data_IF_458594446113
#
_entry.id   IF_458594446113
#
_cell.length_a   1.000
_cell.length_b   1.000
_cell.length_c   1.000
_cell.angle_alpha   90.00
_cell.angle_beta   90.00
_cell.angle_gamma   90.00
#
_symmetry.space_group_name_H-M   'P 1'
#
loop_
_entity.id
_entity.type
_entity.pdbx_description
1 polymer ?
#
# COMPACT_ATOMS: atom_id res chain seq x y z
N UNK A 1 46.88 -71.13 39.16
CA UNK A 1 46.24 -70.19 39.70
C UNK A 1 46.00 -68.93 38.44
N UNK A 2 46.69 -69.07 37.38
CA UNK A 2 45.99 -68.33 36.04
C UNK A 2 45.04 -68.60 35.66
N UNK A 3 44.69 -70.33 35.49
CA UNK A 3 43.66 -70.65 35.02
C UNK A 3 42.10 -70.62 35.80
N UNK A 4 42.20 -70.28 37.03
CA UNK A 4 40.95 -70.34 37.90
C UNK A 4 40.75 -68.20 37.16
N UNK A 5 41.63 -67.53 37.06
CA UNK A 5 41.56 -66.10 36.70
C UNK A 5 41.13 -65.81 35.31
N UNK A 6 41.02 -66.55 34.54
CA UNK A 6 41.16 -66.59 33.47
C UNK A 6 39.27 -67.14 33.40
N UNK A 7 38.61 -67.78 33.65
CA UNK A 7 37.65 -68.36 33.80
C UNK A 7 36.05 -67.58 34.88
N UNK A 8 36.82 -66.94 35.43
CA UNK A 8 36.36 -65.59 36.35
C UNK A 8 35.94 -64.54 35.24
N UNK A 9 36.93 -63.94 34.60
CA UNK A 9 36.98 -63.14 33.91
C UNK A 9 36.43 -62.65 31.95
N UNK A 10 36.06 -64.77 32.21
CA UNK A 10 34.98 -65.07 31.18
C UNK A 10 33.18 -64.91 31.51
N UNK A 11 33.39 -65.30 32.57
CA UNK A 11 31.96 -65.22 33.06
C UNK A 11 31.31 -63.71 33.42
N UNK A 12 32.04 -62.53 33.34
CA UNK A 12 31.98 -61.01 33.20
C UNK A 12 31.27 -60.70 31.88
N UNK A 13 31.68 -61.07 30.40
CA UNK A 13 31.21 -60.60 29.18
C UNK A 13 30.28 -61.42 28.73
N UNK A 14 29.42 -62.43 29.15
CA UNK A 14 28.40 -63.18 29.05
C UNK A 14 27.02 -62.18 29.56
N UNK A 15 27.18 -61.33 29.98
CA UNK A 15 26.17 -60.02 30.87
C UNK A 15 25.60 -58.91 30.11
N UNK A 16 26.49 -58.51 29.02
CA UNK A 16 26.06 -57.59 27.58
C UNK A 16 25.70 -57.61 26.69
N UNK A 17 24.37 -58.12 26.70
CA UNK A 17 23.40 -58.22 25.81
C UNK A 17 21.84 -57.21 26.71
N UNK A 18 22.39 -56.44 26.36
CA UNK A 18 20.99 -55.16 26.65
C UNK A 18 19.92 -54.83 25.78
N UNK A 19 19.09 -56.04 25.18
CA UNK A 19 17.76 -56.22 24.09
C UNK A 19 17.49 -54.63 24.30
N UNK A 20 17.37 -53.81 23.23
CA UNK A 20 17.46 -52.55 23.18
C UNK A 20 15.95 -52.36 22.50
N UNK A 21 15.08 -52.23 23.42
CA UNK A 21 13.64 -51.77 22.96
C UNK A 21 13.84 -50.96 21.99
N UNK A 22 13.49 -50.66 20.92
CA UNK A 22 13.75 -49.40 20.23
C UNK A 22 11.75 -49.02 20.45
N UNK A 23 12.02 -48.01 21.51
CA UNK A 23 10.83 -47.33 21.85
C UNK A 23 10.57 -46.26 21.05
N UNK A 24 9.95 -47.02 20.10
CA UNK A 24 9.03 -46.16 19.49
C UNK A 24 7.87 -44.80 19.89
N UNK A 25 9.22 -43.80 20.10
CA UNK A 25 8.33 -42.50 20.65
C UNK A 25 7.22 -42.54 19.58
N UNK A 26 6.31 -42.66 20.65
CA UNK A 26 5.07 -41.90 21.03
C UNK A 26 5.16 -40.75 21.36
N UNK A 27 5.66 -39.69 20.60
CA UNK A 27 6.07 -38.51 21.18
C UNK A 27 4.07 -37.91 21.60
N UNK A 28 4.17 -37.98 22.79
CA UNK A 28 3.02 -37.78 23.13
C UNK A 28 2.33 -36.38 22.91
N UNK A 29 1.79 -36.41 21.68
CA UNK A 29 1.31 -35.20 21.40
C UNK A 29 0.42 -34.49 22.28
N UNK A 30 -0.06 -34.57 23.20
CA UNK A 30 -1.08 -34.16 24.86
C UNK A 30 0.52 -32.70 25.12
N UNK A 31 1.28 -33.34 25.03
CA UNK A 31 2.37 -32.42 25.44
C UNK A 31 2.96 -30.80 24.52
N UNK A 32 2.97 -31.14 23.04
CA UNK A 32 3.33 -30.38 22.56
C UNK A 32 2.34 -29.07 22.31
N UNK A 33 1.00 -29.85 22.17
CA UNK A 33 -0.28 -28.88 22.27
C UNK A 33 0.28 -27.54 23.25
N UNK A 34 0.17 -28.28 24.30
CA UNK A 34 0.47 -27.50 25.72
C UNK A 34 1.68 -26.43 25.53
N UNK A 35 2.98 -27.03 25.12
CA UNK A 35 4.09 -25.99 24.45
C UNK A 35 3.53 -25.09 23.33
N UNK A 36 2.50 -25.55 22.74
CA UNK A 36 2.36 -24.21 21.28
C UNK A 36 1.37 -23.29 22.45
N UNK A 37 0.24 -23.66 22.86
CA UNK A 37 -0.26 -22.88 23.71
C UNK A 37 0.36 -21.86 24.84
N UNK A 38 1.51 -21.99 25.54
CA UNK A 38 2.66 -21.29 26.03
C UNK A 38 3.09 -20.22 25.74
N UNK A 39 3.68 -20.81 24.18
CA UNK A 39 4.64 -20.27 23.31
C UNK A 39 3.89 -18.66 22.85
N UNK A 40 2.22 -19.06 22.18
CA UNK A 40 1.26 -18.51 22.00
C UNK A 40 0.84 -17.32 23.25
N UNK A 41 0.08 -18.01 24.47
CA UNK A 41 0.36 -16.95 25.50
C UNK A 41 1.71 -15.90 25.66
N UNK A 42 2.86 -16.36 25.69
CA UNK A 42 3.99 -15.65 25.62
C UNK A 42 3.76 -14.17 24.76
N UNK A 43 3.72 -14.88 23.45
CA UNK A 43 3.49 -13.70 22.37
C UNK A 43 2.56 -12.88 22.30
N UNK A 44 1.03 -13.14 23.11
CA UNK A 44 0.54 -12.08 23.22
C UNK A 44 0.76 -11.24 24.39
N UNK A 45 1.34 -11.99 25.66
CA UNK A 45 1.88 -11.23 26.63
C UNK A 45 2.74 -9.95 26.21
N UNK A 46 3.97 -10.48 25.64
CA UNK A 46 4.85 -9.78 24.61
C UNK A 46 4.58 -8.39 23.71
N UNK A 47 3.35 -8.85 23.22
CA UNK A 47 2.91 -8.09 22.38
C UNK A 47 1.93 -6.85 23.03
N UNK A 48 1.51 -7.20 23.88
CA UNK A 48 0.51 -6.34 24.81
C UNK A 48 1.33 -5.51 25.75
N UNK A 49 2.82 -6.18 25.92
CA UNK A 49 3.80 -5.05 26.69
C UNK A 49 4.74 -4.22 25.43
N UNK A 50 3.97 -4.24 24.06
CA UNK A 50 4.50 -3.49 23.01
C UNK A 50 6.29 -4.25 22.54
N UNK A 51 6.66 -5.55 22.88
CA UNK A 51 8.01 -6.29 22.36
C UNK A 51 6.81 -6.91 21.26
N UNK A 52 6.80 -6.13 19.98
CA UNK A 52 6.54 -6.91 18.89
C UNK A 52 7.62 -7.95 18.37
N UNK A 53 9.01 -7.43 18.34
CA UNK A 53 9.87 -8.47 17.84
C UNK A 53 10.17 -9.93 18.54
N UNK A 54 9.62 -9.81 20.48
CA UNK A 54 9.88 -10.91 20.54
C UNK A 54 8.32 -11.85 21.05
N UNK A 55 7.50 -10.68 20.75
CA UNK A 55 5.95 -11.50 20.36
C UNK A 55 6.00 -12.43 18.98
N UNK A 56 6.28 -11.78 17.87
CA UNK A 56 6.53 -12.64 16.49
C UNK A 56 7.15 -13.54 16.69
N UNK A 57 8.21 -13.69 17.57
CA UNK A 57 9.04 -14.96 17.62
C UNK A 57 8.41 -15.68 17.98
N UNK A 58 7.94 -15.37 19.32
CA UNK A 58 6.63 -16.56 19.80
C UNK A 58 5.59 -16.88 19.10
N UNK A 59 5.00 -16.12 18.36
CA UNK A 59 4.06 -16.98 17.48
C UNK A 59 4.26 -17.60 16.51
N UNK A 60 5.64 -17.42 16.20
CA UNK A 60 6.18 -18.09 14.77
C UNK A 60 6.70 -19.16 15.77
N UNK A 61 7.10 -19.75 17.40
CA UNK A 61 7.29 -21.10 17.99
C UNK A 61 6.17 -21.63 18.02
N UNK A 62 5.27 -20.82 18.44
CA UNK A 62 3.63 -21.83 18.60
C UNK A 62 3.20 -22.55 16.79
N UNK A 63 3.35 -22.12 16.16
CA UNK A 63 3.61 -22.28 15.10
C UNK A 63 3.86 -23.41 14.41
N UNK A 64 5.75 -23.31 14.74
CA UNK A 64 6.61 -24.93 14.56
C UNK A 64 6.06 -25.35 15.28
N UNK A 65 5.76 -25.36 16.61
CA UNK A 65 5.54 -26.75 17.64
C UNK A 65 4.60 -27.03 17.32
N UNK A 66 3.52 -27.01 17.20
CA UNK A 66 1.82 -27.63 16.54
C UNK A 66 1.56 -26.99 14.95
N UNK A 67 2.14 -27.63 13.72
CA UNK A 67 1.64 -27.07 12.36
C UNK A 67 0.27 -27.32 12.05
N UNK A 68 -0.01 -28.19 12.45
CA UNK A 68 -1.70 -28.96 12.04
C UNK A 68 -2.67 -28.48 12.99
N UNK A 69 -2.31 -27.35 13.83
CA UNK A 69 -3.25 -26.76 14.99
C UNK A 69 -4.02 -25.62 14.04
N UNK A 70 -5.47 -25.36 14.10
CA UNK A 70 -6.10 -24.25 14.13
C UNK A 70 -5.08 -23.04 14.50
N UNK A 71 -4.20 -23.39 15.61
CA UNK A 71 -3.56 -21.77 16.21
C UNK A 71 -2.63 -21.83 15.06
N UNK A 72 -1.59 -22.88 14.88
CA UNK A 72 -0.41 -22.33 13.59
C UNK A 72 -1.14 -20.98 12.53
N UNK A 73 -1.90 -21.54 11.91
CA UNK A 73 -2.49 -20.00 11.11
C UNK A 73 -2.43 -18.88 11.97
N UNK A 74 -3.38 -19.06 12.72
CA UNK A 74 -3.55 -17.70 13.98
C UNK A 74 -2.00 -17.06 14.36
N UNK A 75 -1.34 -17.99 14.53
CA UNK A 75 0.17 -17.17 15.34
C UNK A 75 1.18 -16.54 14.13
N UNK A 76 0.91 -17.25 12.36
CA UNK A 76 1.87 -16.78 11.75
C UNK A 76 1.00 -15.02 11.11
N UNK A 77 -0.43 -15.22 11.36
CA UNK A 77 -1.23 -13.83 10.92
C UNK A 77 -0.70 -13.23 12.15
N UNK A 78 -0.99 -13.29 13.39
CA UNK A 78 -0.44 -12.53 14.63
C UNK A 78 0.91 -12.18 14.70
N UNK A 79 1.90 -12.86 14.24
CA UNK A 79 3.28 -12.83 13.87
C UNK A 79 4.03 -11.47 12.91
N UNK A 80 3.00 -11.62 11.95
CA UNK A 80 2.87 -10.55 11.09
C UNK A 80 2.11 -9.06 11.77
N UNK A 81 1.02 -9.21 12.30
CA UNK A 81 0.21 -7.99 12.98
C UNK A 81 1.31 -7.57 14.18
N UNK A 82 2.06 -8.27 14.78
CA UNK A 82 3.13 -7.87 15.68
C UNK A 82 4.12 -6.81 14.88
N UNK A 83 4.47 -7.58 14.25
CA UNK A 83 5.56 -6.98 13.02
C UNK A 83 5.47 -5.27 12.65
N UNK A 84 3.77 -5.49 11.75
CA UNK A 84 3.21 -3.97 11.84
C UNK A 84 2.81 -3.15 12.86
N UNK A 85 2.17 -3.37 13.88
CA UNK A 85 2.20 -2.71 15.25
C UNK A 85 2.80 -1.76 15.83
N UNK A 86 4.40 -1.99 15.35
CA UNK A 86 5.75 -1.17 15.74
C UNK A 86 6.46 -0.97 14.17
N UNK A 87 5.91 -0.82 13.09
CA UNK A 87 5.96 -0.22 11.91
C UNK A 87 7.53 -1.60 11.49
N UNK A 88 7.64 -2.27 11.58
CA UNK A 88 8.86 -3.34 11.08
C UNK A 88 7.98 -3.87 9.78
N UNK A 89 7.24 -2.98 8.81
CA UNK A 89 6.72 -3.37 7.66
C UNK A 89 7.35 -4.41 6.52
N UNK A 90 8.26 -4.68 6.63
CA UNK A 90 9.45 -5.45 5.74
C UNK A 90 9.11 -6.67 6.28
N UNK A 91 9.15 -7.14 7.79
CA UNK A 91 9.01 -8.42 8.40
C UNK A 91 7.81 -9.03 8.64
N UNK A 92 6.61 -7.84 8.93
CA UNK A 92 5.39 -8.03 8.19
C UNK A 92 4.91 -8.40 7.10
N UNK A 93 5.29 -7.59 5.65
CA UNK A 93 5.08 -8.53 4.80
C UNK A 93 5.61 -9.80 4.22
N UNK A 94 7.28 -10.09 4.89
CA UNK A 94 8.01 -11.40 4.59
C UNK A 94 6.90 -12.44 5.99
N UNK A 95 5.86 -11.88 6.73
CA UNK A 95 5.05 -12.96 7.64
C UNK A 95 3.69 -13.33 6.74
N UNK A 96 3.27 -12.28 6.31
CA UNK A 96 2.13 -12.07 5.38
C UNK A 96 2.01 -12.97 3.85
N UNK A 97 3.03 -12.69 3.47
CA UNK A 97 3.43 -13.69 2.08
C UNK A 97 3.62 -15.07 2.21
N UNK A 98 4.15 -15.60 3.31
CA UNK A 98 4.13 -16.62 4.14
C UNK A 98 2.82 -17.24 4.53
N UNK A 99 2.11 -16.21 5.01
CA UNK A 99 0.66 -17.09 5.38
C UNK A 99 0.32 -17.24 4.77
N UNK A 100 -0.11 -16.44 3.13
CA UNK A 100 -0.99 -16.58 1.96
C UNK A 100 -1.06 -17.72 1.56
N UNK A 101 0.72 -18.07 1.13
CA UNK A 101 1.31 -19.30 0.26
C UNK A 101 1.23 -20.61 1.38
N UNK A 102 1.51 -20.31 2.44
CA UNK A 102 1.05 -21.74 3.32
C UNK A 102 -0.07 -22.20 4.11
N UNK A 103 -1.41 -21.22 3.71
CA UNK A 103 -2.67 -21.69 4.38
C UNK A 103 -3.44 -20.62 3.28
N UNK A 104 -3.19 -21.39 1.94
CA UNK A 104 -4.25 -20.42 0.98
C UNK A 104 -5.78 -20.85 1.14
N UNK A 105 -6.28 -21.29 2.09
CA UNK A 105 -7.71 -21.34 2.31
C UNK A 105 -8.34 -20.85 3.51
N UNK A 106 -7.01 -20.21 4.54
CA UNK A 106 -7.81 -19.79 5.61
C UNK A 106 -9.13 -18.67 5.50
N UNK A 107 -9.81 -18.57 6.20
CA UNK A 107 -10.88 -17.56 6.39
C UNK A 107 -10.17 -15.90 6.64
N UNK A 108 -9.72 -15.84 6.73
CA UNK A 108 -9.06 -14.43 7.31
C UNK A 108 -7.72 -14.25 6.20
N UNK A 109 -8.21 -14.75 5.18
CA UNK A 109 -6.56 -14.36 4.00
C UNK A 109 -6.78 -12.74 3.27
N UNK A 110 -8.80 -12.42 3.56
CA UNK A 110 -8.96 -11.01 3.05
C UNK A 110 -8.24 -10.23 4.31
N UNK A 111 -8.27 -10.67 5.49
CA UNK A 111 -7.80 -9.71 6.04
C UNK A 111 -5.99 -9.18 6.04
N UNK A 112 -5.06 -10.51 5.35
CA UNK A 112 -3.90 -10.76 5.40
C UNK A 112 -3.47 -10.06 3.86
N UNK A 113 -4.29 -9.98 2.98
CA UNK A 113 -4.11 -9.01 1.80
C UNK A 113 -3.90 -7.78 1.89
N UNK A 114 -5.63 -7.71 3.07
CA UNK A 114 -5.91 -6.12 3.14
C UNK A 114 -4.38 -5.88 4.01
N UNK A 115 -3.85 -6.08 5.13
CA UNK A 115 -2.32 -5.87 6.02
C UNK A 115 -1.51 -6.05 4.83
N UNK A 116 -1.12 -6.57 4.00
CA UNK A 116 0.04 -6.28 3.16
C UNK A 116 -0.08 -5.59 2.43
N UNK A 117 -1.19 -4.90 1.66
CA UNK A 117 -1.41 -3.58 1.01
C UNK A 117 -1.43 -2.49 2.15
N UNK A 118 -1.78 -2.52 3.48
CA UNK A 118 -1.34 -1.45 4.51
C UNK A 118 0.23 -1.40 4.45
N UNK A 119 0.17 -2.31 5.04
CA UNK A 119 2.56 -2.08 5.06
C UNK A 119 3.21 -1.42 3.71
N UNK A 120 3.10 -2.11 2.63
CA UNK A 120 3.04 -1.44 1.08
C UNK A 120 2.56 0.90 1.15
N UNK A 121 1.32 0.70 1.77
CA UNK A 121 1.10 1.77 1.97
C UNK A 121 1.61 2.98 2.87
N UNK A 122 2.05 2.25 4.24
CA UNK A 122 2.75 2.86 4.95
C UNK A 122 4.26 3.52 4.29
N UNK A 123 4.50 2.63 3.57
CA UNK A 123 6.05 2.89 3.37
C UNK A 123 6.02 3.85 2.15
N UNK A 124 4.67 4.38 1.40
CA UNK A 124 4.49 5.58 0.72
C UNK A 124 5.20 6.81 1.71
N UNK A 125 5.71 7.78 0.47
CA UNK A 125 6.60 9.00 1.25
C UNK A 125 6.10 10.66 0.40
N UNK A 126 6.22 10.16 -0.99
CA UNK A 126 6.11 11.79 -1.18
C UNK A 126 6.06 11.27 -3.25
N UNK A 127 5.19 11.94 -4.20
CA UNK A 127 5.26 11.76 -5.21
C UNK A 127 6.64 11.55 -6.20
N UNK A 128 7.71 12.57 -5.56
CA UNK A 128 9.27 12.49 -6.05
C UNK A 128 9.65 11.35 -5.78
N UNK A 129 9.47 10.24 -4.82
CA UNK A 129 10.44 9.34 -4.66
C UNK A 129 10.08 7.75 -4.95
N UNK A 130 10.72 6.78 -4.72
CA UNK A 130 9.90 5.49 -5.46
C UNK A 130 8.86 5.00 -5.51
N UNK A 131 8.69 4.68 -6.95
CA UNK A 131 7.16 4.09 -7.12
C UNK A 131 6.82 2.85 -6.47
N UNK A 132 7.76 2.04 -6.06
CA UNK A 132 7.66 0.59 -5.46
C UNK A 132 6.61 0.17 -4.78
N UNK A 133 6.64 1.01 -3.87
CA UNK A 133 5.63 0.52 -2.35
C UNK A 133 3.93 1.03 -2.81
N UNK A 134 4.33 2.03 -3.49
CA UNK A 134 2.67 2.33 -3.93
C UNK A 134 2.32 1.66 -4.85
N UNK A 135 2.99 0.92 -5.99
CA UNK A 135 2.79 0.06 -7.04
C UNK A 135 2.02 -1.30 -6.68
N UNK A 136 3.02 -1.50 -5.69
CA UNK A 136 2.80 -2.83 -5.20
C UNK A 136 1.56 -2.83 -4.14
N UNK A 137 1.03 -1.37 -3.29
CA UNK A 137 0.08 -1.67 -2.17
C UNK A 137 -1.48 -1.56 -3.06
N UNK A 138 -1.14 -0.47 -5.04
CA UNK A 138 -2.08 -0.52 -5.43
C UNK A 138 -2.48 -1.94 -6.03
N UNK A 139 -1.48 -2.86 -6.17
CA UNK A 139 -2.05 -4.13 -6.84
C UNK A 139 -2.75 -5.34 -5.47
N UNK A 140 -2.45 -4.84 -4.18
CA UNK A 140 -2.64 -5.84 -3.23
C UNK A 140 -4.46 -5.05 -2.79
N UNK A 141 -4.23 -4.04 -2.92
CA UNK A 141 -5.79 -3.37 -2.99
C UNK A 141 -6.65 -3.27 -3.53
N UNK A 142 -6.48 -3.27 -5.22
CA UNK A 142 -7.22 -4.26 -6.33
C UNK A 142 -7.14 -5.31 -6.24
N UNK A 143 -6.78 -6.42 -5.69
CA UNK A 143 -6.29 -7.75 -5.07
C UNK A 143 -7.63 -7.80 -4.36
N UNK A 144 -7.64 -7.14 -3.07
CA UNK A 144 -8.49 -7.49 -2.21
C UNK A 144 -10.09 -6.92 -2.11
N UNK A 145 -10.27 -5.46 -3.07
CA UNK A 145 -11.97 -5.28 -3.68
C UNK A 145 -12.21 -6.51 -4.93
N UNK A 146 -11.68 -6.95 -5.96
CA UNK A 146 -11.60 -7.93 -6.72
C UNK A 146 -11.78 -9.54 -5.77
N UNK A 147 -11.20 -9.35 -4.83
CA UNK A 147 -11.84 -11.29 -4.79
C UNK A 147 -12.48 -11.33 -3.23
N UNK A 148 -12.42 -10.51 -2.93
CA UNK A 148 -13.25 -10.11 -1.24
C UNK A 148 -14.02 -8.97 -1.15
N UNK A 149 -15.30 -8.75 -2.33
CA UNK A 149 -16.01 -7.55 -2.68
C UNK A 149 -17.03 -7.00 -1.61
N UNK A 150 -17.26 -8.26 -0.42
CA UNK A 150 -18.49 -7.52 0.06
C UNK A 150 -17.89 -7.90 1.57
N UNK A 151 -16.42 -7.99 1.63
CA UNK A 151 -15.78 -7.32 3.12
C UNK A 151 -15.63 -5.93 3.69
N UNK A 152 -15.18 -5.52 5.10
CA UNK A 152 -15.25 -4.34 5.39
C UNK A 152 -14.44 -3.63 4.86
N UNK A 153 -12.68 -4.84 4.19
CA UNK A 153 -11.52 -4.44 3.67
C UNK A 153 -11.64 -4.00 2.40
N UNK A 154 -12.74 -4.50 1.78
CA UNK A 154 -12.81 -4.20 0.32
C UNK A 154 -13.80 -2.61 0.43
N UNK A 155 -13.96 -1.83 1.36
CA UNK A 155 -14.71 -1.03 1.18
C UNK A 155 -13.49 0.01 1.60
N UNK A 156 -12.59 -0.22 2.73
CA UNK A 156 -11.04 0.82 3.24
C UNK A 156 -10.58 0.70 1.60
N UNK A 157 -10.38 -0.31 1.24
CA UNK A 157 -9.37 -0.65 0.20
C UNK A 157 -9.57 0.94 -1.02
N UNK A 158 -10.94 0.33 -1.15
CA UNK A 158 -11.12 2.11 -2.16
C UNK A 158 -10.76 2.99 -1.94
N UNK A 159 -10.97 3.32 -0.39
CA UNK A 159 -10.56 4.45 -0.48
C UNK A 159 -8.64 4.90 -0.37
N UNK A 160 -7.98 3.66 0.21
CA UNK A 160 -6.93 3.56 -0.19
C UNK A 160 -6.34 3.61 -1.41
N UNK A 161 -7.04 2.83 -2.38
CA UNK A 161 -6.66 2.99 -3.86
C UNK A 161 -7.17 4.57 -4.45
N UNK A 162 -7.99 5.23 -4.40
CA UNK A 162 -8.20 6.56 -4.40
C UNK A 162 -7.06 7.24 -4.46
N UNK A 163 -6.51 7.16 -2.89
CA UNK A 163 -5.67 8.15 -2.41
C UNK A 163 -4.23 7.79 -3.15
N UNK A 164 -4.16 6.56 -3.65
CA UNK A 164 -3.55 6.18 -4.21
C UNK A 164 -3.10 6.65 -6.02
N UNK A 165 -4.00 6.52 -6.35
CA UNK A 165 -4.17 7.23 -7.38
C UNK A 165 -4.29 8.20 -7.76
N UNK A 166 -4.86 9.26 -6.98
CA UNK A 166 -3.75 10.89 -6.38
C UNK A 166 -2.41 11.44 -6.50
N UNK A 167 -2.25 10.32 -5.81
CA UNK A 167 -0.53 10.35 -5.77
C UNK A 167 -0.05 10.32 -7.25
N UNK A 168 -0.32 9.04 -7.76
CA UNK A 168 0.18 8.79 -8.99
C UNK A 168 -0.12 9.56 -10.15
N UNK A 169 -1.31 10.53 -9.97
CA UNK A 169 -1.93 11.66 -11.01
C UNK A 169 -1.00 12.75 -10.37
N UNK A 170 -0.74 12.98 -9.42
CA UNK A 170 -0.02 14.34 -8.64
C UNK A 170 1.22 14.05 -9.85
N UNK A 171 2.09 13.14 -9.64
CA UNK A 171 3.05 12.51 -10.28
C UNK A 171 3.23 12.89 -11.59
N UNK A 172 2.60 12.66 -12.24
CA UNK A 172 2.22 12.77 -13.84
C UNK A 172 1.86 14.26 -14.15
N UNK A 173 1.32 14.96 -13.67
CA UNK A 173 0.91 16.39 -13.52
C UNK A 173 2.29 16.84 -12.81
N UNK A 174 3.37 16.68 -12.00
CA UNK A 174 4.31 17.19 -12.10
C UNK A 174 5.39 17.13 -13.29
N UNK A 175 5.73 16.09 -14.14
CA UNK A 175 6.37 15.45 -14.98
C UNK A 175 5.78 16.32 -16.04
N UNK A 176 4.50 16.47 -16.49
CA UNK A 176 3.94 17.53 -17.02
C UNK A 176 4.31 18.43 -17.21
N UNK A 177 3.68 19.31 -16.21
CA UNK A 177 4.33 20.37 -16.35
C UNK A 177 5.38 20.81 -16.55
N UNK A 178 6.61 20.45 -15.38
CA UNK A 178 7.93 20.10 -15.67
C UNK A 178 8.67 19.64 -17.09
N UNK A 179 8.01 19.17 -18.06
CA UNK A 179 8.12 19.11 -19.29
C UNK A 179 7.72 20.26 -20.19
N UNK A 180 6.77 20.70 -19.93
CA UNK A 180 5.75 22.00 -20.61
C UNK A 180 6.61 23.17 -20.28
N UNK A 181 7.70 23.45 -19.10
CA UNK A 181 8.05 24.08 -18.79
C UNK A 181 9.62 24.53 -19.48
N UNK A 182 10.25 23.04 -19.89
CA UNK A 182 10.88 22.44 -21.11
C UNK A 182 10.75 22.79 -22.75
N UNK A 183 9.65 23.01 -22.55
CA UNK A 183 9.29 22.95 -23.65
C UNK A 183 9.54 21.65 -24.72
N UNK A 184 9.10 20.79 -23.86
CA UNK A 184 8.98 19.50 -24.19
C UNK A 184 7.70 18.79 -24.66
N UNK A 185 6.83 19.67 -25.50
CA UNK A 185 5.44 19.39 -25.97
C UNK A 185 5.08 17.96 -26.20
N UNK A 186 5.40 17.59 -26.63
CA UNK A 186 5.16 15.76 -26.83
C UNK A 186 4.92 15.00 -25.71
N UNK A 187 6.03 15.50 -24.97
CA UNK A 187 6.25 14.95 -23.60
C UNK A 187 5.40 15.10 -22.33
N UNK A 188 5.15 16.34 -22.33
CA UNK A 188 4.18 16.64 -21.62
C UNK A 188 2.84 16.14 -21.74
N UNK A 189 2.09 16.43 -23.27
CA UNK A 189 1.26 15.83 -23.93
C UNK A 189 0.94 14.30 -23.26
N UNK A 190 1.59 13.26 -23.40
CA UNK A 190 1.82 11.89 -23.01
C UNK A 190 1.52 12.14 -21.92
N UNK A 191 2.25 12.70 -20.55
CA UNK A 191 2.05 12.93 -19.31
C UNK A 191 0.54 13.01 -18.86
N UNK A 192 -0.15 14.35 -19.33
CA UNK A 192 -1.94 14.62 -19.27
C UNK A 192 -2.51 13.81 -19.87
N UNK A 193 -1.56 13.05 -20.90
CA UNK A 193 -2.96 11.71 -21.83
C UNK A 193 -2.81 10.83 -20.51
N UNK A 194 -2.12 10.40 -19.56
CA UNK A 194 -2.23 9.28 -18.62
C UNK A 194 -2.77 9.49 -17.58
N UNK A 195 -2.69 10.53 -17.26
CA UNK A 195 -3.78 11.26 -16.18
C UNK A 195 -5.30 11.00 -16.61
N UNK A 196 -5.94 11.62 -17.86
CA UNK A 196 -6.78 11.32 -18.31
C UNK A 196 -7.47 9.96 -18.76
N UNK A 197 -6.47 9.33 -19.03
CA UNK A 197 -6.92 7.91 -19.84
C UNK A 197 -6.82 7.02 -18.70
N UNK A 198 -5.97 6.79 -17.20
CA UNK A 198 -5.75 6.43 -16.11
C UNK A 198 -6.38 6.74 -14.97
N UNK A 199 -6.18 8.10 -14.67
CA UNK A 199 -6.70 8.64 -13.24
C UNK A 199 -7.39 9.79 -13.83
N UNK A 200 -9.03 9.31 -14.29
CA UNK A 200 -9.60 10.35 -14.39
C UNK A 200 -10.56 10.34 -13.77
N UNK A 201 -10.49 9.80 -12.57
CA UNK A 201 -11.63 9.72 -11.49
C UNK A 201 -10.77 11.27 -10.54
N UNK A 202 -9.61 10.97 -10.26
CA UNK A 202 -8.79 12.36 -9.53
C UNK A 202 -8.84 13.55 -9.63
N UNK A 203 -8.41 14.25 -8.56
CA UNK A 203 -8.80 15.94 -8.90
C UNK A 203 -7.95 16.60 -10.01
N UNK A 204 -6.80 15.60 -10.30
CA UNK A 204 -5.90 16.12 -11.45
C UNK A 204 -6.81 16.38 -12.62
N UNK A 205 -7.77 15.95 -13.16
CA UNK A 205 -8.58 15.70 -14.32
C UNK A 205 -8.74 16.53 -15.02
N UNK A 206 -8.99 17.37 -14.63
CA UNK A 206 -9.71 18.54 -15.12
C UNK A 206 -8.31 19.69 -15.46
N UNK A 207 -7.59 20.30 -14.48
CA UNK A 207 -5.94 20.84 -15.03
C UNK A 207 -5.37 19.96 -16.22
N UNK A 208 -5.16 18.99 -16.55
CA UNK A 208 -5.00 17.39 -17.41
C UNK A 208 -5.48 17.86 -19.05
N UNK A 209 -6.86 17.90 -18.78
CA UNK A 209 -7.74 18.62 -19.82
C UNK A 209 -7.59 19.92 -20.14
N UNK A 210 -7.28 20.53 -19.32
CA UNK A 210 -6.88 21.95 -19.96
C UNK A 210 -5.33 22.06 -20.16
N UNK A 211 -4.21 21.78 -20.04
CA UNK A 211 -2.93 21.25 -20.48
C UNK A 211 -2.97 20.91 -21.63
N UNK A 212 -4.01 19.51 -21.80
CA UNK A 212 -3.67 19.07 -23.04
C UNK A 212 -4.55 20.74 -24.48
N UNK A 213 -5.88 20.76 -23.67
CA UNK A 213 -5.82 21.75 -24.79
C UNK A 213 -4.50 23.13 -25.31
N UNK A 214 -4.04 23.28 -23.71
CA UNK A 214 -3.48 24.55 -24.14
C UNK A 214 -2.11 23.79 -25.21
N UNK A 215 -1.37 22.74 -24.54
CA UNK A 215 -0.68 22.28 -25.70
C UNK A 215 -0.59 21.33 -27.23
N UNK A 216 -2.02 21.32 -27.43
CA UNK A 216 -2.23 20.74 -28.70
C UNK A 216 -2.57 22.14 -29.75
N UNK A 217 -3.61 23.12 -28.90
CA UNK A 217 -3.78 24.42 -29.63
C UNK A 217 -2.25 24.97 -30.07
N UNK A 218 -1.36 24.74 -28.85
CA UNK A 218 0.41 25.61 -29.02
C UNK A 218 1.47 24.77 -30.33
N UNK A 219 0.94 23.96 -31.03
CA UNK A 219 1.69 22.80 -31.58
C UNK A 219 0.53 23.45 -32.79
N UNK A 220 -0.22 23.80 -32.80
CA UNK A 220 -1.09 23.99 -34.20
C UNK A 220 -2.34 23.00 -34.65
N UNK A 221 -2.15 21.77 -33.60
CA UNK A 221 -3.69 21.02 -33.52
C UNK A 221 -5.06 21.25 -32.76
N UNK A 222 -5.38 21.91 -33.36
CA UNK A 222 -6.40 23.05 -33.20
C UNK A 222 -7.82 22.15 -33.11
N UNK A 223 -8.12 21.27 -33.82
CA UNK A 223 -9.12 20.40 -33.76
C UNK A 223 -9.24 19.40 -32.17
N UNK A 224 -7.86 18.56 -32.55
CA UNK A 224 -7.77 18.02 -31.38
C UNK A 224 -7.63 18.73 -30.04
N UNK A 225 -7.24 19.91 -29.55
CA UNK A 225 -7.40 21.09 -28.83
C UNK A 225 -8.77 21.53 -28.41
N UNK A 226 -9.66 20.93 -29.64
CA UNK A 226 -11.67 21.52 -29.72
C UNK A 226 -12.17 20.30 -28.46
N UNK A 227 -11.33 18.81 -29.00
CA UNK A 227 -12.11 17.27 -28.46
C UNK A 227 -11.81 17.85 -27.03
N UNK A 228 -10.38 18.01 -26.45
CA UNK A 228 -10.72 18.02 -24.76
C UNK A 228 -11.20 19.47 -24.34
N UNK A 229 -11.47 20.56 -25.10
CA UNK A 229 -11.98 21.75 -24.99
C UNK A 229 -13.31 21.66 -24.46
N UNK A 230 -13.86 20.40 -25.40
CA UNK A 230 -15.40 19.67 -25.60
C UNK A 230 -15.67 19.01 -24.22
N UNK A 231 -14.49 17.87 -24.15
CA UNK A 231 -14.63 17.03 -22.86
C UNK A 231 -14.58 18.18 -21.54
N UNK A 232 -13.94 18.79 -21.13
CA UNK A 232 -13.94 19.36 -19.89
C UNK A 232 -15.21 20.15 -20.20
N UNK A 233 -15.64 20.85 -20.96
CA UNK A 233 -17.07 21.46 -20.78
C UNK A 233 -18.03 20.72 -20.49
N UNK A 234 -18.53 19.54 -21.35
CA UNK A 234 -19.18 18.79 -20.82
C UNK A 234 -19.33 18.24 -19.53
N UNK A 235 -17.87 18.07 -19.19
CA UNK A 235 -17.82 17.09 -17.92
C UNK A 235 -17.78 18.49 -16.12
N UNK A 236 -17.26 19.21 -16.48
CA UNK A 236 -16.32 20.41 -15.30
C UNK A 236 -16.75 22.02 -15.82
N UNK A 237 -18.54 22.18 -16.43
CA UNK A 237 -18.40 23.65 -16.56
C UNK A 237 -17.91 24.83 -15.48
N UNK A 238 -18.18 24.64 -14.56
CA UNK A 238 -17.89 25.51 -13.31
C UNK A 238 -16.09 25.47 -12.99
N UNK A 239 -15.95 24.91 -13.59
CA UNK A 239 -14.61 24.48 -13.01
C UNK A 239 -13.56 25.32 -13.58
N UNK A 240 -12.66 26.35 -12.26
CA UNK A 240 -11.42 27.33 -12.80
C UNK A 240 -10.45 26.86 -14.36
N UNK A 241 -10.85 25.84 -14.48
CA UNK A 241 -9.68 25.15 -15.72
C UNK A 241 -10.96 25.21 -17.50
N UNK A 242 -12.31 25.06 -16.82
CA UNK A 242 -12.95 25.43 -18.27
C UNK A 242 -12.60 26.81 -18.09
N UNK A 243 -12.69 27.34 -17.13
CA UNK A 243 -12.57 29.37 -17.67
C UNK A 243 -11.46 29.41 -18.39
N UNK A 244 -10.56 28.95 -17.70
CA UNK A 244 -8.98 29.22 -18.72
C UNK A 244 -9.06 28.89 -20.19
N UNK A 245 -9.36 27.31 -20.41
CA UNK A 245 -9.51 26.74 -21.79
C UNK A 245 -10.56 27.81 -22.94
N UNK A 246 -11.77 28.03 -22.03
CA UNK A 246 -12.37 29.18 -22.87
C UNK A 246 -11.65 30.48 -23.44
N UNK A 247 -11.03 30.78 -22.44
CA UNK A 247 -10.02 32.10 -22.88
C UNK A 247 -9.32 31.49 -23.87
N UNK A 248 -8.80 30.71 -24.57
CA UNK A 248 -7.88 30.18 -25.46
C UNK A 248 -8.47 30.27 -26.53
N UNK A 249 -9.25 30.06 -26.81
CA UNK A 249 -10.22 30.19 -27.71
C UNK A 249 -10.99 31.59 -28.12
N UNK A 250 -11.09 32.24 -27.21
CA UNK A 250 -11.84 33.45 -27.06
C UNK A 250 -11.31 34.41 -26.91
N UNK A 251 -10.21 34.97 -27.17
CA UNK A 251 -9.16 36.28 -26.37
C UNK A 251 -10.22 36.94 -25.78
N UNK A 252 -10.96 37.64 -26.47
CA UNK A 252 -11.67 38.91 -25.98
C UNK A 252 -12.49 38.29 -24.69
N UNK A 253 -12.76 37.49 -24.25
CA UNK A 253 -13.51 36.91 -22.91
C UNK A 253 -12.60 37.66 -21.68
N UNK A 254 -13.47 38.15 -20.75
CA UNK A 254 -13.12 38.18 -19.79
C UNK A 254 -14.17 37.94 -18.66
N UNK A 255 -13.27 36.97 -17.99
CA UNK A 255 -13.63 36.67 -16.58
C UNK A 255 -14.51 37.33 -15.71
N UNK A 256 -15.77 36.56 -14.97
CA UNK A 256 -16.51 37.52 -14.05
C UNK A 256 -16.02 37.73 -12.80
N UNK A 257 -14.82 36.44 -12.50
CA UNK A 257 -14.06 37.18 -11.02
C UNK A 257 -12.88 38.16 -11.67
N UNK A 258 -12.51 37.76 -13.06
CA UNK A 258 -11.36 38.96 -13.02
C UNK A 258 -12.12 40.54 -12.79
N UNK A 259 -13.84 40.51 -13.55
CA UNK A 259 -14.41 41.69 -13.22
C UNK A 259 -14.71 42.24 -12.34
N UNK A 260 -14.85 41.30 -11.14
CA UNK A 260 -15.02 41.70 -9.88
C UNK A 260 -14.09 42.00 -8.86
N UNK A 261 -12.76 41.29 -9.21
CA UNK A 261 -11.25 41.99 -8.95
C UNK A 261 -10.95 42.71 -9.21
N UNK A 262 -11.05 43.37 -10.33
CA UNK A 262 -10.45 44.54 -11.07
C UNK A 262 -11.73 46.26 -10.92
N UNK A 263 -12.76 45.48 -10.30
CA UNK A 263 -13.99 46.54 -9.81
C UNK A 263 -13.48 46.57 -8.09
N UNK A 264 -13.04 45.63 -7.28
CA UNK A 264 -12.35 45.90 -6.51
C UNK A 264 -10.85 46.34 -6.14
N UNK A 265 -10.67 46.31 -6.72
CA UNK A 265 -9.27 46.89 -7.01
C UNK A 265 -9.17 48.42 -7.41
N UNK A 266 -9.92 48.75 -8.30
CA UNK A 266 -10.33 49.84 -8.27
C UNK A 266 -10.80 50.74 -7.20
N UNK A 267 -11.64 50.17 -6.58
CA UNK A 267 -12.57 50.91 -5.07
C UNK A 267 -11.59 51.31 -4.26
N UNK A 268 -10.73 50.34 -4.07
CA UNK A 268 -9.53 50.15 -3.24
C UNK A 268 -8.61 51.77 -3.28
N UNK A 269 -8.58 51.53 -4.34
CA UNK A 269 -7.55 52.46 -4.83
C UNK A 269 -8.05 54.46 -5.09
N UNK A 270 -9.34 53.92 -5.37
CA UNK A 270 -10.53 55.23 -5.39
C UNK A 270 -10.74 56.06 -4.06
N UNK A 271 -10.82 54.91 -2.55
CA UNK A 271 -10.75 54.86 -1.51
C UNK A 271 -9.46 55.75 -0.87
N UNK A 272 -8.20 54.93 -1.77
CA UNK A 272 -6.99 55.50 -0.78
C UNK A 272 -6.70 56.72 -1.20
N UNK A 273 -6.78 57.12 -2.91
CA UNK A 273 -6.68 58.37 -3.27
C UNK A 273 -7.38 59.38 -2.80
N UNK A 274 -8.94 59.20 -2.39
CA UNK A 274 -9.58 60.06 -1.25
C UNK A 274 -9.07 60.39 -0.10
N UNK A 275 -8.30 59.98 0.24
CA UNK A 275 -7.56 60.25 1.81
C UNK A 275 -6.06 61.41 1.44
N UNK A 276 -5.54 61.52 0.61
CA UNK A 276 -5.03 62.66 0.16
C UNK A 276 -5.52 64.09 -0.42
N UNK A 277 -6.70 64.03 -0.58
CA UNK A 277 -7.66 65.25 -1.16
C UNK A 277 -8.08 66.33 -0.19
N UNK A 278 -6.95 66.16 0.73
CA UNK A 278 -7.32 66.81 1.81
C UNK A 278 -6.17 68.22 1.95
#
# INVERSE_FOLDING_TARGET
>A
MFLRLLLIILIIFINSCSKKEEKISIIKEKQINLQMIDAYKEGIDAFEKGDALFAAKKFNEAEILFPQSKWASRSVLMAAYAYYSQDYYFDAISELGRFIQKYPKHERLNYAHFLLAICHYEQIVDEKKDLGPLLNAQEEFKFVIKNYPESDFALDSKFKLDLINDVLASKEIFLGRYYMKKQKWIAAINRFKQVVEVYSTTVYIEESLHRLVELHYRIGLIDEAKKYASLLGYNYQSSQWYEATYIIFNKDYESSINKINKKKGNFIIRKFKSLFEL
#
